data_IF_033160479728
#
_entry.id   IF_033160479728
#
_cell.length_a   1.000
_cell.length_b   1.000
_cell.length_c   1.000
_cell.angle_alpha   90.00
_cell.angle_beta   90.00
_cell.angle_gamma   90.00
#
_symmetry.space_group_name_H-M   'P 1'
#
loop_
_entity.id
_entity.type
_entity.pdbx_description
1 polymer ?
#
# COMPACT_ATOMS: atom_id res chain seq x y z
N UNK A 1 -2.39 -4.15 17.21
CA UNK A 1 -2.64 -3.82 15.77
C UNK A 1 -3.25 -2.57 15.81
N UNK A 2 -2.62 -1.31 14.85
CA UNK A 2 -4.00 -0.45 14.92
C UNK A 2 -3.97 -0.22 13.40
N UNK A 3 -4.76 0.95 13.04
CA UNK A 3 -5.06 1.67 11.48
C UNK A 3 -5.52 2.90 12.07
N UNK A 4 -4.42 4.10 12.06
CA UNK A 4 -4.45 5.45 11.88
C UNK A 4 -4.60 6.31 10.79
N UNK A 5 -5.21 6.49 10.55
CA UNK A 5 -5.64 7.77 9.81
C UNK A 5 -4.90 9.05 9.74
N UNK A 6 -5.13 9.81 8.34
CA UNK A 6 -4.74 11.15 8.13
C UNK A 6 -3.02 11.17 8.13
N UNK A 7 -2.79 10.31 7.33
CA UNK A 7 -0.94 10.50 7.28
C UNK A 7 -0.16 10.53 8.56
N UNK A 8 -0.53 9.11 9.02
CA UNK A 8 0.00 9.12 10.18
C UNK A 8 1.61 9.17 10.69
N UNK A 9 2.24 8.28 9.68
CA UNK A 9 3.72 7.82 9.34
C UNK A 9 4.47 8.99 8.01
N UNK A 10 4.04 10.38 8.23
CA UNK A 10 3.96 10.91 6.63
C UNK A 10 3.49 11.09 5.79
N UNK A 11 3.05 11.73 4.51
CA UNK A 11 2.76 12.01 3.67
C UNK A 11 3.13 11.51 2.55
N UNK A 12 2.72 10.78 2.05
CA UNK A 12 3.23 10.24 0.71
C UNK A 12 3.30 11.15 -0.21
N UNK A 13 4.20 10.74 -1.54
CA UNK A 13 4.68 11.68 -2.76
C UNK A 13 4.20 10.88 -3.80
N UNK A 14 3.42 10.89 -4.94
CA UNK A 14 3.02 10.27 -5.95
C UNK A 14 1.63 10.23 -6.34
N UNK A 15 0.52 8.67 -7.09
CA UNK A 15 -0.41 8.43 -7.47
C UNK A 15 -0.95 7.87 -6.16
N UNK A 16 -2.07 7.84 -5.87
CA UNK A 16 -2.91 7.43 -4.57
C UNK A 16 -3.62 6.16 -5.73
N UNK A 17 -3.16 5.03 -5.26
CA UNK A 17 -3.79 4.16 -6.31
C UNK A 17 -4.55 3.10 -5.26
N UNK A 18 -5.47 3.46 -4.21
CA UNK A 18 -6.61 2.58 -4.01
C UNK A 18 -7.19 3.85 -2.78
N UNK A 19 -8.56 3.78 -3.23
CA UNK A 19 -9.33 4.59 -2.35
C UNK A 19 -10.70 3.51 -1.84
N UNK A 20 -11.12 4.21 -0.73
CA UNK A 20 -12.66 3.34 -0.26
C UNK A 20 -12.36 1.64 0.08
N UNK A 21 -11.38 1.31 0.70
CA UNK A 21 -10.55 -0.01 0.79
C UNK A 21 -11.43 -0.64 1.85
N UNK A 22 -11.64 -1.73 1.40
CA UNK A 22 -13.06 -2.65 2.57
C UNK A 22 -12.16 -4.16 2.06
N UNK A 23 -11.76 -4.37 3.36
CA UNK A 23 -11.40 -6.02 3.83
C UNK A 23 -12.26 -7.27 4.42
N UNK A 24 -12.02 -8.58 3.82
CA UNK A 24 -12.50 -9.26 5.15
C UNK A 24 -11.61 -9.67 6.27
N UNK A 25 -10.52 -9.43 5.99
CA UNK A 25 -9.29 -9.49 6.98
C UNK A 25 -8.57 -10.62 6.47
N UNK A 26 -8.80 -11.66 5.37
CA UNK A 26 -8.21 -12.72 5.33
C UNK A 26 -7.55 -12.33 3.52
N UNK A 27 -7.77 -11.70 3.27
CA UNK A 27 -7.04 -11.03 2.04
C UNK A 27 -5.28 -11.41 1.82
N UNK A 28 -4.26 -11.92 1.10
CA UNK A 28 -3.11 -11.93 0.93
C UNK A 28 -2.36 -10.69 0.63
N UNK A 29 -3.06 -9.25 0.36
CA UNK A 29 -2.94 -8.53 -0.86
C UNK A 29 -3.91 -7.18 -0.33
N UNK A 30 -3.83 -6.37 0.18
CA UNK A 30 -4.82 -5.00 0.32
C UNK A 30 -5.18 -4.82 -1.20
N UNK A 31 -4.73 -4.81 -2.15
CA UNK A 31 -5.26 -4.59 -3.35
C UNK A 31 -6.40 -5.92 -4.18
N UNK A 32 -6.40 -6.82 -3.10
CA UNK A 32 -7.29 -7.62 -2.83
C UNK A 32 -8.64 -7.50 -2.54
N UNK A 33 -8.32 -6.60 -1.55
CA UNK A 33 -9.69 -6.13 -1.22
C UNK A 33 -10.92 -5.70 -2.46
N UNK A 34 -12.03 -5.70 -1.52
CA UNK A 34 -12.87 -4.75 -2.05
C UNK A 34 -12.64 -2.84 -2.47
N UNK A 35 -12.42 -2.06 -3.85
CA UNK A 35 -12.12 -1.00 -3.68
C UNK A 35 -12.43 -0.62 -4.94
N UNK A 36 -12.32 0.86 -4.99
CA UNK A 36 -12.76 1.41 -6.30
C UNK A 36 -11.88 1.48 -7.45
N UNK A 37 -12.01 2.02 -8.77
CA UNK A 37 -11.14 1.53 -9.61
C UNK A 37 -9.78 2.27 -9.73
N UNK A 38 -8.89 1.68 -9.86
CA UNK A 38 -7.28 2.10 -9.66
C UNK A 38 -7.50 3.83 -10.04
N UNK A 39 -6.74 4.15 -9.08
CA UNK A 39 -6.33 5.75 -9.16
C UNK A 39 -7.45 6.29 -9.41
N UNK A 40 -8.57 5.88 -9.15
CA UNK A 40 -10.16 6.81 -8.86
C UNK A 40 -10.51 6.77 -7.54
N UNK A 41 -9.56 7.95 -7.06
CA UNK A 41 -9.35 8.51 -5.87
C UNK A 41 -9.92 10.27 -5.93
N UNK A 42 -10.66 10.81 -4.98
CA UNK A 42 -11.07 11.42 -4.25
C UNK A 42 -10.18 12.15 -3.14
N UNK A 43 -9.22 11.27 -2.33
CA UNK A 43 -8.11 11.57 -1.38
C UNK A 43 -7.18 12.58 -1.98
N UNK A 44 -7.07 13.28 -1.39
CA UNK A 44 -6.08 14.04 -1.08
C UNK A 44 -4.41 13.06 0.10
N UNK A 45 -3.32 13.24 -0.41
CA UNK A 45 -2.47 12.59 0.99
C UNK A 45 -1.86 12.94 1.86
N UNK A 46 -3.11 13.90 2.83
CA UNK A 46 -3.08 14.27 3.69
C UNK A 46 -4.30 12.64 4.51
N UNK A 47 -4.69 12.18 3.67
CA UNK A 47 -5.79 11.15 4.29
C UNK A 47 -4.99 9.76 3.80
N UNK A 48 -3.89 10.01 3.48
CA UNK A 48 -3.27 8.46 3.48
C UNK A 48 -2.96 7.64 4.46
N UNK A 49 -3.19 6.41 3.90
CA UNK A 49 -3.72 4.95 5.28
C UNK A 49 -2.37 4.75 5.70
N UNK A 50 -2.41 4.55 6.89
CA UNK A 50 -0.96 3.99 7.81
C UNK A 50 -1.77 2.68 9.01
N UNK A 51 -0.90 1.62 8.48
CA UNK A 51 -0.57 0.58 9.72
C UNK A 51 0.32 0.24 11.00
N UNK A 52 -0.22 -0.49 11.99
CA UNK A 52 0.76 -0.55 13.01
C UNK A 52 0.74 -2.20 13.23
N UNK A 53 1.43 -2.71 13.17
CA UNK A 53 1.45 -4.38 12.55
C UNK A 53 2.21 -4.93 14.21
N UNK A 54 1.81 -5.72 14.68
CA UNK A 54 2.34 -6.60 16.41
C UNK A 54 3.60 -7.28 15.86
N UNK A 55 4.14 -7.47 14.80
CA UNK A 55 5.05 -8.28 14.58
C UNK A 55 6.68 -7.55 15.36
N UNK A 56 7.27 -8.21 15.86
CA UNK A 56 8.60 -7.71 15.65
C UNK A 56 9.31 -7.59 14.44
N UNK A 57 10.15 -6.85 14.42
CA UNK A 57 11.38 -6.13 13.34
C UNK A 57 12.31 -7.07 13.50
N UNK A 58 12.02 -8.53 13.07
CA UNK A 58 13.58 -9.01 13.41
C UNK A 58 14.72 -8.65 12.12
N UNK A 59 14.95 -7.54 12.46
CA UNK A 59 15.44 -6.84 11.40
C UNK A 59 17.37 -7.36 11.80
N UNK A 60 17.53 -8.07 12.20
CA UNK A 60 19.38 -8.41 12.48
C UNK A 60 19.54 -10.44 12.41
N UNK A 61 18.87 -11.05 11.69
CA UNK A 61 19.34 -12.05 11.26
C UNK A 61 19.66 -12.29 9.84
N UNK A 62 19.38 -11.46 8.97
CA UNK A 62 20.32 -11.30 7.34
C UNK A 62 20.13 -10.15 7.01
N UNK A 63 21.49 -9.34 7.33
CA UNK A 63 22.24 -8.58 6.71
C UNK A 63 22.15 -8.43 5.00
N UNK A 64 20.81 -8.43 4.27
CA UNK A 64 21.31 -7.85 3.32
C UNK A 64 19.49 -7.04 2.69
N UNK A 65 18.36 -7.29 3.19
CA UNK A 65 17.00 -7.29 3.32
C UNK A 65 16.79 -5.44 3.65
N UNK A 66 17.85 -4.82 3.92
CA UNK A 66 17.45 -3.77 3.95
C UNK A 66 17.51 -2.92 1.76
N UNK A 67 17.32 -3.39 0.97
CA UNK A 67 17.54 -3.41 -0.16
C UNK A 67 15.56 -3.68 -0.42
N UNK A 68 14.96 -4.37 -0.02
CA UNK A 68 13.65 -3.90 -0.35
C UNK A 68 12.53 -2.46 -0.53
N UNK A 69 13.30 -1.62 0.07
CA UNK A 69 12.69 0.00 -0.09
C UNK A 69 13.92 0.67 -0.65
N UNK A 70 14.60 -0.02 -1.90
CA UNK A 70 15.38 0.89 -2.80
C UNK A 70 14.35 1.40 -3.44
N UNK A 71 14.90 2.58 -4.32
CA UNK A 71 13.77 2.97 -5.15
C UNK A 71 14.02 2.34 -6.49
N UNK A 72 13.88 1.06 -6.88
CA UNK A 72 13.66 0.14 -7.90
C UNK A 72 13.59 1.82 -8.94
N UNK A 73 14.31 1.93 -10.27
CA UNK A 73 13.75 2.60 -11.01
C UNK A 73 12.78 2.61 -12.17
N UNK A 74 11.80 3.66 -11.72
CA UNK A 74 10.24 3.67 -12.49
C UNK A 74 10.60 2.59 -13.58
N UNK A 75 9.35 1.51 -13.16
CA UNK A 75 9.44 0.72 -14.34
C UNK A 75 8.55 -0.77 -14.09
N UNK A 76 7.88 -1.08 -12.78
CA UNK A 76 6.62 -1.90 -13.13
C UNK A 76 5.83 -1.60 -13.58
N UNK A 77 5.66 -1.68 -14.87
CA UNK A 77 4.01 -1.57 -15.66
C UNK A 77 3.30 -2.52 -14.69
N UNK A 78 1.94 -1.80 -14.01
CA UNK A 78 1.12 -3.33 -13.75
C UNK A 78 0.38 -3.01 -15.00
N UNK A 79 0.43 -4.06 -15.09
CA UNK A 79 -0.27 -4.00 -16.84
C UNK A 79 -1.47 -5.27 -16.48
N UNK A 80 -2.73 -4.14 -16.04
CA UNK A 80 -3.63 -4.73 -16.17
C UNK A 80 -3.79 -5.60 -17.75
N UNK A 81 -4.09 -6.65 -17.51
CA UNK A 81 -4.90 -6.99 -18.64
C UNK A 81 -6.28 -6.61 -19.28
N UNK A 82 -6.05 -5.76 -20.05
CA UNK A 82 -7.39 -4.95 -20.94
C UNK A 82 -8.43 -5.88 -21.18
N UNK A 83 -9.87 -6.02 -20.38
CA UNK A 83 -10.76 -7.26 -20.95
C UNK A 83 -11.29 -7.67 -19.54
N UNK A 84 -11.21 -7.47 -18.53
CA UNK A 84 -12.30 -7.86 -17.36
C UNK A 84 -13.03 -6.48 -16.71
N UNK A 85 -13.81 -5.80 -17.42
CA UNK A 85 -14.96 -5.10 -17.09
C UNK A 85 -15.66 -6.08 -16.35
#
# INVERSE_FOLDING_TARGET
MSAPAESYFERGMGHIMLDDVQCMGDEAKVWHCTHDRWSSHNCGYHEDASVVCSGEWHGLQHPTETELCQPQPLGREMSIPEGKL
#
